data_IF_151054573627
#
_entry.id   IF_151054573627
#
_cell.length_a   1.000
_cell.length_b   1.000
_cell.length_c   1.000
_cell.angle_alpha   90.00
_cell.angle_beta   90.00
_cell.angle_gamma   90.00
#
_symmetry.space_group_name_H-M   'P 1'
#
loop_
_entity.id
_entity.type
_entity.pdbx_description
1 polymer ?
#
# COMPACT_ATOMS: atom_id res chain seq x y z
N UNK A 1 -6.38 -5.43 4.05
CA UNK A 1 -6.01 -5.01 5.05
C UNK A 1 -7.24 -3.99 6.62
N UNK A 2 -8.25 -3.65 6.00
CA UNK A 2 -9.23 -3.20 6.44
C UNK A 2 -9.80 -4.64 7.95
N UNK A 3 -9.88 -5.57 6.97
CA UNK A 3 -10.39 -6.56 7.65
C UNK A 3 -9.20 -6.92 9.13
N UNK A 4 -8.36 -6.49 8.79
CA UNK A 4 -7.13 -6.66 10.29
C UNK A 4 -7.04 -5.38 11.39
N UNK A 5 -7.44 -4.28 10.54
CA UNK A 5 -8.20 -3.01 11.42
C UNK A 5 -9.52 -3.37 12.40
N UNK A 6 -10.49 -3.74 11.91
CA UNK A 6 -11.56 -4.08 12.56
C UNK A 6 -11.74 -4.89 13.30
N UNK A 7 -11.02 -6.31 13.05
CA UNK A 7 -11.21 -7.22 13.83
C UNK A 7 -10.01 -7.68 15.09
N UNK A 8 -8.60 -7.14 14.51
CA UNK A 8 -7.88 -6.87 15.89
C UNK A 8 -6.95 -5.80 15.92
N UNK A 9 -7.80 -4.21 15.97
CA UNK A 9 -6.92 -3.02 16.22
C UNK A 9 -5.88 -3.00 17.21
N UNK A 10 -5.61 -3.66 17.96
CA UNK A 10 -4.31 -3.64 18.75
C UNK A 10 -2.91 -4.67 17.81
N UNK A 11 -3.17 -5.33 16.98
CA UNK A 11 -2.53 -6.57 16.27
C UNK A 11 -2.24 -5.55 15.26
N UNK A 12 -2.65 -4.57 14.75
CA UNK A 12 -3.05 -3.49 13.42
C UNK A 12 -2.03 -2.85 13.70
N UNK A 13 -2.54 -2.16 15.04
CA UNK A 13 -1.60 -0.74 15.52
C UNK A 13 0.13 -1.47 15.86
N UNK A 14 0.21 -2.66 16.66
CA UNK A 14 1.47 -2.99 16.34
C UNK A 14 2.35 -3.43 14.89
N UNK A 15 1.58 -3.98 14.15
CA UNK A 15 2.02 -4.18 13.16
C UNK A 15 2.69 -3.08 11.77
N UNK A 16 1.82 -1.69 11.84
CA UNK A 16 1.77 -0.39 11.40
C UNK A 16 2.39 0.32 12.25
N UNK A 17 2.83 0.22 13.58
CA UNK A 17 3.92 1.03 14.23
C UNK A 17 5.12 1.10 13.77
N UNK A 18 5.79 0.72 12.29
CA UNK A 18 6.66 0.78 11.53
C UNK A 18 7.23 2.19 10.98
N UNK A 19 7.41 2.73 11.58
CA UNK A 19 8.53 4.18 10.58
C UNK A 19 9.06 3.99 9.75
N UNK A 20 9.92 2.65 9.55
CA UNK A 20 10.42 3.04 7.90
C UNK A 20 10.06 2.37 7.22
N UNK A 21 8.33 1.82 6.80
CA UNK A 21 7.60 1.60 6.31
C UNK A 21 6.92 3.84 5.46
N UNK A 22 6.84 4.65 6.58
CA UNK A 22 6.11 5.40 6.45
C UNK A 22 7.21 6.61 5.64
N UNK A 23 8.57 6.49 5.66
CA UNK A 23 9.66 6.54 5.65
C UNK A 23 10.38 6.33 3.64
N UNK A 24 10.11 5.17 3.40
CA UNK A 24 10.02 4.61 1.79
C UNK A 24 9.01 5.06 1.66
N UNK A 25 7.78 4.98 1.73
CA UNK A 25 6.28 5.02 1.08
C UNK A 25 6.79 7.06 0.54
N UNK A 26 6.95 7.68 1.96
CA UNK A 26 6.79 9.57 1.72
C UNK A 26 8.12 9.53 0.78
N UNK A 27 9.15 8.90 1.14
CA UNK A 27 10.63 9.14 -0.05
C UNK A 27 10.16 8.86 -1.95
N UNK A 28 9.69 8.46 -1.91
CA UNK A 28 8.72 7.75 -3.20
C UNK A 28 7.52 8.41 -3.73
N UNK A 29 6.12 8.58 -3.02
CA UNK A 29 5.04 9.07 -3.08
C UNK A 29 4.74 10.65 -2.66
N UNK A 30 5.51 10.89 -1.87
CA UNK A 30 4.91 11.88 -1.10
C UNK A 30 4.09 12.00 0.15
N UNK A 31 3.53 13.00 0.72
CA UNK A 31 3.01 12.67 2.03
C UNK A 31 1.17 12.50 1.40
N UNK A 32 0.53 12.00 2.43
CA UNK A 32 -0.78 11.40 2.23
C UNK A 32 -0.63 9.99 1.51
N UNK A 33 0.45 9.13 1.39
CA UNK A 33 -0.16 8.12 0.53
C UNK A 33 -0.65 7.52 1.47
N UNK A 34 -1.38 6.10 0.39
CA UNK A 34 -2.45 5.28 1.28
C UNK A 34 -2.27 4.04 0.73
N UNK A 35 -1.49 2.70 1.98
CA UNK A 35 -1.55 2.04 2.08
C UNK A 35 -2.72 0.61 1.87
N UNK A 36 -2.74 -0.30 0.78
CA UNK A 36 -3.50 -1.23 0.99
C UNK A 36 -3.06 -2.48 1.08
N UNK A 37 -3.44 -3.94 1.82
CA UNK A 37 -2.68 -4.89 2.02
C UNK A 37 -3.41 -6.36 1.58
N UNK A 38 -2.80 -6.93 1.38
CA UNK A 38 -2.97 -8.61 0.76
C UNK A 38 -2.19 -9.35 1.40
N UNK A 39 -2.92 -10.72 2.10
CA UNK A 39 -1.79 -11.53 2.09
C UNK A 39 -2.01 -12.66 0.93
N UNK A 40 -0.22 -12.93 -0.05
CA UNK A 40 -0.60 -13.65 -0.76
C UNK A 40 0.44 -15.24 -0.08
N UNK A 41 0.10 -16.27 -0.71
CA UNK A 41 0.35 -17.72 0.16
C UNK A 41 0.32 -17.99 -1.35
N UNK A 42 2.23 -18.11 -1.36
CA UNK A 42 2.53 -20.00 -2.21
C UNK A 42 2.46 -21.25 -1.70
N UNK A 43 1.91 -21.87 -1.72
CA UNK A 43 1.57 -23.15 -1.31
C UNK A 43 3.11 -24.16 -2.45
N UNK A 44 3.24 -25.18 -1.72
CA UNK A 44 4.00 -26.20 -2.11
C UNK A 44 4.03 -26.44 -3.63
N UNK A 45 4.58 -27.05 -4.58
CA UNK A 45 4.28 -27.44 -5.76
C UNK A 45 3.37 -25.90 -6.78
N UNK A 46 3.89 -25.04 -6.48
CA UNK A 46 2.91 -23.89 -6.82
C UNK A 46 4.01 -23.06 -7.87
N UNK A 47 3.22 -23.24 -9.35
CA UNK A 47 3.76 -22.90 -10.75
C UNK A 47 3.81 -21.26 -10.38
N UNK A 48 5.69 -21.09 -11.09
CA UNK A 48 5.64 -19.63 -11.45
C UNK A 48 4.02 -18.68 -11.85
N UNK A 49 4.43 -17.33 -12.01
CA UNK A 49 3.76 -16.96 -12.70
C UNK A 49 4.32 -16.23 -14.10
N UNK A 50 3.45 -15.30 -15.16
CA UNK A 50 3.88 -15.11 -16.20
C UNK A 50 4.94 -13.77 -15.44
N UNK A 51 5.82 -12.70 -16.29
CA UNK A 51 5.96 -11.61 -15.71
C UNK A 51 4.94 -10.78 -16.39
N UNK A 52 5.38 -9.87 -15.55
CA UNK A 52 3.93 -8.40 -15.17
C UNK A 52 4.29 -7.48 -14.85
N UNK A 53 3.55 -6.24 -15.12
CA UNK A 53 3.98 -5.00 -14.07
C UNK A 53 2.53 -5.10 -13.77
N UNK A 54 2.76 -4.01 -12.56
CA UNK A 54 1.80 -3.91 -11.51
C UNK A 54 0.63 -2.42 -11.70
N UNK A 55 -0.12 -2.08 -10.78
CA UNK A 55 -0.79 -1.28 -11.04
C UNK A 55 -1.59 -0.85 -12.48
N UNK A 56 -2.59 -0.20 -12.84
CA UNK A 56 -3.37 0.29 -13.54
C UNK A 56 -3.37 0.13 -15.19
N UNK A 57 -2.62 0.11 -15.73
CA UNK A 57 -2.38 -0.44 -16.86
C UNK A 57 -1.31 -1.96 -16.65
N UNK A 58 -1.26 -2.30 -16.18
CA UNK A 58 -0.62 -3.82 -15.87
C UNK A 58 -1.80 -4.91 -15.56
N UNK A 59 -3.12 -4.50 -15.48
CA UNK A 59 -4.36 -5.07 -15.51
C UNK A 59 -4.97 -5.06 -16.83
N UNK A 60 -5.10 -4.05 -17.43
CA UNK A 60 -5.87 -3.91 -18.92
C UNK A 60 -5.56 -4.72 -19.86
N UNK A 61 -6.24 -4.54 -20.98
CA UNK A 61 -5.72 -5.55 -22.41
C UNK A 61 -4.70 -4.73 -23.08
N UNK A 62 -4.07 -5.45 -23.98
CA UNK A 62 -3.26 -4.37 -24.84
C UNK A 62 -3.74 -3.22 -25.63
N UNK A 63 -5.09 -3.18 -26.14
CA UNK A 63 -5.97 -2.66 -26.77
C UNK A 63 -6.11 -1.72 -26.24
N UNK A 64 -6.61 -1.44 -24.74
CA UNK A 64 -6.57 -0.26 -23.81
C UNK A 64 -5.34 0.11 -23.58
N UNK A 65 -4.68 -0.49 -22.91
CA UNK A 65 -2.90 0.34 -23.06
C UNK A 65 -2.95 1.07 -23.98
N UNK A 66 -2.55 0.41 -24.75
CA UNK A 66 -2.63 1.43 -26.29
C UNK A 66 -3.18 3.06 -26.57
N UNK A 67 -4.54 2.99 -25.90
CA UNK A 67 -5.00 4.44 -25.67
C UNK A 67 -4.21 5.24 -25.06
N UNK A 68 -3.43 4.74 -24.05
CA UNK A 68 -2.50 5.87 -23.05
C UNK A 68 -1.13 6.18 -23.92
N UNK A 69 -1.38 7.30 -23.50
CA UNK A 69 0.38 8.13 -24.45
C UNK A 69 1.36 7.94 -23.46
N UNK A 70 2.28 7.66 -24.34
CA UNK A 70 3.75 7.32 -23.40
C UNK A 70 4.38 8.54 -22.22
N UNK A 71 3.63 9.26 -22.49
CA UNK A 71 4.01 10.02 -20.76
C UNK A 71 2.92 9.77 -19.51
N UNK A 72 2.02 9.09 -19.94
CA UNK A 72 0.87 8.18 -18.88
C UNK A 72 1.39 6.89 -18.57
N UNK A 73 2.11 6.26 -19.49
CA UNK A 73 2.86 4.65 -19.09
C UNK A 73 4.04 5.32 -18.37
N UNK A 74 4.58 6.61 -18.06
CA UNK A 74 5.80 6.54 -17.13
C UNK A 74 5.32 6.87 -16.04
N UNK A 75 4.39 8.07 -16.15
CA UNK A 75 3.66 8.44 -15.03
C UNK A 75 3.08 7.84 -14.18
N UNK A 76 2.40 6.24 -14.52
CA UNK A 76 1.45 5.30 -14.07
C UNK A 76 2.41 4.80 -12.59
N UNK A 77 3.90 4.44 -12.88
CA UNK A 77 4.89 4.05 -12.42
C UNK A 77 4.91 4.44 -11.09
N UNK A 78 4.78 5.59 -11.14
CA UNK A 78 5.38 6.89 -9.76
C UNK A 78 3.49 7.22 -8.80
N UNK A 79 2.70 6.50 -9.23
CA UNK A 79 1.49 6.93 -8.84
C UNK A 79 1.05 5.98 -7.85
N UNK A 80 2.10 4.56 -7.47
CA UNK A 80 2.54 3.66 -6.63
C UNK A 80 3.77 3.13 -6.56
N UNK A 81 3.60 2.61 -5.11
CA UNK A 81 4.97 2.02 -4.57
C UNK A 81 4.81 0.26 -4.41
N UNK A 82 4.82 -0.35 -4.90
CA UNK A 82 5.02 -2.15 -4.80
C UNK A 82 6.09 -2.42 -3.24
N UNK A 83 5.05 -3.03 -2.62
CA UNK A 83 5.98 -3.66 -1.58
C UNK A 83 5.83 -5.19 -0.74
N UNK A 84 6.37 -5.47 -0.07
CA UNK A 84 6.19 -6.74 0.70
C UNK A 84 6.77 -7.20 1.84
N UNK A 85 6.08 -7.47 3.09
CA UNK A 85 6.59 -8.37 3.85
C UNK A 85 6.55 -9.82 4.44
N UNK A 86 7.86 -10.24 4.22
CA UNK A 86 7.78 -11.69 4.43
C UNK A 86 7.32 -11.98 5.54
N UNK A 87 6.11 -12.95 5.78
CA UNK A 87 5.82 -13.47 7.13
C UNK A 87 5.75 -14.97 7.63
N UNK A 88 6.95 -15.35 6.61
CA UNK A 88 7.75 -16.81 6.60
C UNK A 88 9.04 -16.46 6.10
N UNK A 89 10.37 -17.36 6.27
CA UNK A 89 11.47 -17.12 5.68
C UNK A 89 11.21 -17.44 4.30
N UNK A 90 11.27 -16.98 3.43
CA UNK A 90 11.41 -17.45 1.74
C UNK A 90 12.82 -17.50 0.93
N UNK A 91 13.60 -19.15 1.34
CA UNK A 91 14.48 -19.56 0.49
C UNK A 91 14.25 -19.07 -0.85
N UNK A 92 15.23 -19.19 -2.00
CA UNK A 92 15.01 -19.55 -3.27
C UNK A 92 14.16 -20.59 -4.07
N UNK A 93 14.32 -21.56 -3.34
CA UNK A 93 13.23 -22.65 -3.31
C UNK A 93 12.40 -22.50 -3.40
N UNK A 94 11.66 -21.61 -2.10
CA UNK A 94 10.18 -22.01 -1.85
C UNK A 94 9.23 -20.61 -2.62
N UNK A 95 10.11 -19.88 -3.88
CA UNK A 95 9.22 -18.84 -4.84
C UNK A 95 9.37 -18.08 -4.56
N UNK A 96 10.39 -17.06 -3.91
CA UNK A 96 10.44 -15.85 -4.04
C UNK A 96 10.28 -14.67 -4.77
N UNK A 97 9.59 -13.78 -4.74
CA UNK A 97 9.50 -13.03 -6.66
C UNK A 97 10.90 -12.86 -7.13
N UNK A 98 10.49 -13.16 -8.13
CA UNK A 98 11.42 -13.19 -9.38
C UNK A 98 11.52 -11.51 -9.57
N UNK A 99 12.82 -10.60 -9.78
CA UNK A 99 12.66 -9.62 -10.31
C UNK A 99 13.51 -9.71 -11.58
N UNK A 100 13.28 -8.54 -12.67
CA UNK A 100 14.10 -8.02 -13.25
C UNK A 100 14.60 -6.77 -13.68
N UNK A 101 16.13 -6.88 -13.28
CA UNK A 101 16.75 -5.35 -13.11
C UNK A 101 16.45 -4.29 -14.29
N UNK A 102 16.39 -3.12 -13.70
CA UNK A 102 16.31 -2.38 -14.76
C UNK A 102 15.10 -1.82 -16.07
N UNK A 103 14.17 -3.11 -15.53
CA UNK A 103 13.30 -3.37 -16.63
C UNK A 103 12.05 -2.40 -16.29
N UNK A 104 12.12 -1.63 -15.30
CA UNK A 104 11.14 -0.45 -15.22
C UNK A 104 11.41 0.83 -16.00
N UNK A 105 12.69 0.38 -17.03
CA UNK A 105 13.30 1.62 -17.34
C UNK A 105 12.52 2.01 -19.19
N UNK A 106 12.20 0.50 -19.25
CA UNK A 106 11.30 0.14 -20.68
C UNK A 106 10.04 1.05 -20.68
N UNK A 107 9.95 2.08 -21.32
CA UNK A 107 8.89 2.92 -21.67
C UNK A 107 7.32 2.07 -21.97
N UNK A 108 7.74 1.32 -22.58
CA UNK A 108 6.62 0.51 -23.56
C UNK A 108 6.74 -1.04 -23.15
N UNK A 109 6.69 -1.24 -21.63
CA UNK A 109 6.79 -2.58 -20.83
C UNK A 109 5.59 -2.99 -20.61
N UNK A 110 4.48 -2.06 -20.10
CA UNK A 110 3.31 -2.28 -20.10
C UNK A 110 2.60 -3.10 -21.10
N UNK A 111 3.20 -2.89 -22.45
CA UNK A 111 2.75 -3.38 -23.58
C UNK A 111 3.74 -4.82 -24.46
N UNK A 112 5.01 -4.64 -23.56
CA UNK A 112 6.08 -5.51 -23.88
C UNK A 112 6.07 -6.79 -23.34
N UNK A 113 6.02 -7.17 -22.03
CA UNK A 113 5.76 -7.96 -21.21
C UNK A 113 5.51 -8.92 -21.30
N UNK A 114 3.77 -9.43 -22.67
CA UNK A 114 3.48 -10.51 -23.38
C UNK A 114 4.16 -10.80 -24.39
N UNK A 115 5.08 -10.48 -24.37
CA UNK A 115 5.32 -10.47 -25.83
C UNK A 115 6.34 -11.72 -25.54
N UNK A 116 6.20 -12.90 -26.28
CA UNK A 116 7.53 -14.10 -26.26
C UNK A 116 8.81 -13.50 -26.08
N UNK A 117 9.42 -12.62 -26.64
CA UNK A 117 10.76 -12.80 -26.72
C UNK A 117 11.40 -11.62 -25.10
N UNK A 118 9.99 -10.93 -24.84
CA UNK A 118 10.28 -10.44 -23.25
C UNK A 118 10.14 -11.87 -22.31
N UNK A 119 9.12 -12.61 -22.39
CA UNK A 119 9.09 -13.76 -21.61
C UNK A 119 10.17 -14.11 -21.37
N UNK A 120 10.57 -14.61 -22.18
CA UNK A 120 11.92 -15.52 -22.22
C UNK A 120 13.33 -15.09 -21.98
N UNK A 121 13.42 -13.45 -22.07
CA UNK A 121 13.97 -12.73 -21.54
C UNK A 121 13.83 -13.00 -20.26
N UNK A 122 12.94 -12.81 -19.41
CA UNK A 122 12.79 -12.18 -18.57
C UNK A 122 13.25 -13.95 -17.76
N UNK A 123 12.51 -15.08 -18.17
CA UNK A 123 13.01 -16.49 -17.15
C UNK A 123 14.66 -16.68 -17.57
N UNK A 124 15.46 -15.95 -18.55
CA UNK A 124 16.95 -16.24 -18.41
C UNK A 124 17.26 -15.03 -17.41
N UNK A 125 17.22 -13.74 -16.97
CA UNK A 125 17.99 -12.55 -16.46
C UNK A 125 16.87 -12.37 -15.44
N UNK A 126 16.03 -12.79 -15.04
CA UNK A 126 15.44 -12.41 -13.71
C UNK A 126 16.53 -12.76 -12.23
N UNK A 127 16.32 -12.21 -11.04
CA UNK A 127 16.76 -12.77 -10.01
C UNK A 127 15.96 -13.13 -9.06
N UNK A 128 16.08 -13.59 -8.06
CA UNK A 128 15.89 -13.62 -7.07
C UNK A 128 16.20 -13.50 -5.44
N UNK A 129 16.06 -13.10 -4.64
CA UNK A 129 16.41 -12.61 -2.88
C UNK A 129 16.34 -13.73 -2.36
N UNK A 130 16.69 -14.67 -1.35
CA UNK A 130 15.66 -15.53 -0.16
C UNK A 130 15.88 -14.32 0.83
N UNK A 131 14.62 -14.43 1.52
CA UNK A 131 14.07 -13.30 2.85
C UNK A 131 14.04 -13.89 3.56
N UNK A 132 14.16 -13.17 4.82
CA UNK A 132 14.05 -13.74 6.19
C UNK A 132 12.76 -13.05 6.48
N UNK A 133 11.78 -14.40 7.77
CA UNK A 133 10.70 -13.28 8.05
C UNK A 133 10.80 -11.79 9.09
N UNK A 134 9.92 -10.92 8.29
CA UNK A 134 10.07 -9.71 8.82
C UNK A 134 10.99 -8.66 7.74
N UNK A 135 11.87 -9.15 6.49
CA UNK A 135 12.19 -8.53 5.64
C UNK A 135 11.22 -8.02 4.59
N UNK A 136 11.43 -6.66 4.34
CA UNK A 136 10.77 -5.77 2.94
C UNK A 136 11.89 -5.78 2.38
N UNK A 137 10.73 -6.26 1.12
CA UNK A 137 10.89 -5.99 -0.39
C UNK A 137 10.12 -4.52 -1.29
N UNK A 138 10.87 -3.53 -1.58
CA UNK A 138 9.92 -2.80 -2.57
C UNK A 138 10.92 -2.25 -3.95
N UNK A 139 9.78 -1.95 -4.40
CA UNK A 139 9.93 -2.13 -5.86
C UNK A 139 9.30 -1.36 -6.70
N UNK A 140 9.80 -0.56 -7.97
CA UNK A 140 8.41 0.21 -8.81
C UNK A 140 7.85 -0.59 -9.51
N UNK A 141 6.86 -0.07 -9.72
CA UNK A 141 5.63 -1.14 -9.89
C UNK A 141 5.87 -1.16 -11.71
N UNK A 142 6.58 -0.67 -12.00
CA UNK A 142 7.01 -0.88 -13.18
C UNK A 142 7.71 -1.96 -13.71
N UNK A 143 8.48 -2.52 -13.15
CA UNK A 143 9.29 -3.49 -12.76
C UNK A 143 9.13 -4.79 -13.32
N UNK A 144 8.89 -5.43 -14.36
CA UNK A 144 9.02 -6.70 -14.58
C UNK A 144 9.35 -8.05 -13.28
N UNK A 145 8.19 -8.67 -13.00
CA UNK A 145 8.13 -9.14 -11.82
C UNK A 145 6.98 -10.79 -11.83
N UNK A 146 7.28 -11.56 -10.86
CA UNK A 146 6.91 -12.54 -10.87
C UNK A 146 6.95 -12.99 -9.66
N UNK A 147 6.07 -13.95 -9.37
CA UNK A 147 6.07 -15.49 -8.22
C UNK A 147 7.02 -16.02 -8.84
N UNK A 148 7.97 -16.93 -8.38
CA UNK A 148 8.42 -17.80 -8.92
C UNK A 148 7.63 -19.40 -8.23
N UNK A 149 8.24 -20.04 -9.03
CA UNK A 149 7.99 -21.83 -8.79
C UNK A 149 8.26 -21.85 -6.92
N UNK A 150 7.15 -22.86 -6.22
CA UNK A 150 7.67 -22.87 -4.67
C UNK A 150 8.06 -24.91 -5.38
N UNK A 151 9.65 -25.06 -5.62
CA UNK A 151 9.57 -26.10 -5.12
C UNK A 151 9.91 -26.71 -3.85
N UNK A 152 9.61 -26.62 -2.83
CA UNK A 152 9.33 -27.04 -1.50
C UNK A 152 8.39 -27.77 -1.35
N UNK A 153 8.24 -29.15 -0.27
CA UNK A 153 6.93 -29.91 -0.82
C UNK A 153 6.24 -29.47 0.97
N UNK A 154 6.70 -28.88 1.46
CA UNK A 154 6.21 -28.28 2.61
C UNK A 154 5.69 -27.17 3.20
N UNK A 155 6.84 -25.96 2.65
CA UNK A 155 7.23 -24.62 3.12
C UNK A 155 5.80 -23.82 2.15
N UNK A 156 4.92 -23.34 3.16
CA UNK A 156 3.48 -21.89 2.73
C UNK A 156 4.76 -20.71 2.50
N UNK A 157 5.16 -20.27 1.69
CA UNK A 157 5.77 -19.30 1.39
C UNK A 157 4.36 -18.12 1.61
N UNK A 158 4.35 -17.46 2.19
CA UNK A 158 3.95 -16.14 3.19
C UNK A 158 4.38 -14.86 3.37
N UNK A 159 3.37 -13.89 2.54
CA UNK A 159 3.93 -13.07 2.18
C UNK A 159 2.68 -11.76 2.27
N UNK A 160 2.81 -10.80 3.58
CA UNK A 160 1.67 -9.52 3.08
C UNK A 160 2.84 -8.23 2.11
N UNK A 161 1.72 -8.45 0.51
CA UNK A 161 1.67 -7.61 -0.54
C UNK A 161 1.29 -6.27 0.37
N UNK A 162 2.27 -5.09 0.14
CA UNK A 162 2.04 -3.94 0.20
C UNK A 162 1.73 -3.07 -1.22
N UNK A 163 0.62 -2.11 -1.56
CA UNK A 163 0.56 -1.60 -2.48
C UNK A 163 0.36 -0.16 -1.98
N UNK A 164 1.03 1.06 -1.84
CA UNK A 164 1.14 2.06 -1.53
C UNK A 164 0.65 3.35 -2.28
N UNK A 165 -0.59 3.61 -2.93
CA UNK A 165 -0.82 4.40 -4.03
C UNK A 165 -0.44 5.97 -3.07
N UNK A 166 0.10 7.14 -4.17
CA UNK A 166 0.18 8.11 -3.55
C UNK A 166 -1.30 8.50 -3.67
N UNK A 167 -1.16 10.24 -2.40
CA UNK A 167 -2.44 11.34 -2.83
C UNK A 167 -3.04 11.27 -3.86
N UNK A 168 -2.34 11.49 -5.23
CA UNK A 168 -3.27 11.51 -6.19
C UNK A 168 -3.65 10.33 -7.41
N UNK A 169 -2.96 9.23 -6.83
CA UNK A 169 -2.93 7.79 -7.56
C UNK A 169 -4.46 7.32 -6.99
N UNK A 170 -5.23 6.35 -7.94
CA UNK A 170 -6.40 5.70 -7.34
C UNK A 170 -5.85 4.51 -6.86
N UNK A 171 -6.10 4.50 -5.66
CA UNK A 171 -5.91 2.75 -4.74
C UNK A 171 -6.29 1.49 -5.93
N UNK A 172 -5.90 0.48 -5.85
CA UNK A 172 -6.47 -0.46 -6.34
C UNK A 172 -7.75 -1.04 -5.46
N UNK A 173 -7.53 -1.16 -3.98
CA UNK A 173 -8.51 -2.05 -3.23
C UNK A 173 -9.53 -0.79 -2.66
N UNK A 174 -10.62 -0.62 -2.39
CA UNK A 174 -11.26 0.35 -1.83
C UNK A 174 -11.30 0.15 -0.45
N UNK A 175 -11.05 1.04 0.63
CA UNK A 175 -10.94 0.86 2.20
C UNK A 175 -12.13 1.51 2.55
N UNK A 176 -12.54 1.37 3.83
CA UNK A 176 -13.80 1.80 4.32
C UNK A 176 -12.63 2.84 5.33
N UNK A 177 -12.11 3.79 5.32
CA UNK A 177 -11.06 4.49 6.63
C UNK A 177 -11.36 4.73 7.56
N UNK A 178 -12.67 5.99 7.06
CA UNK A 178 -13.65 6.24 8.58
C UNK A 178 -13.65 4.96 9.46
N UNK A 179 -14.25 4.02 8.84
CA UNK A 179 -14.38 2.70 9.91
C UNK A 179 -12.77 2.38 10.54
N UNK A 180 -11.99 2.54 9.68
CA UNK A 180 -10.40 1.69 10.35
C UNK A 180 -10.49 3.09 11.15
N UNK A 181 -10.62 4.51 10.98
CA UNK A 181 -10.36 5.68 12.38
C UNK A 181 -11.08 5.13 13.35
N UNK A 182 -12.45 5.01 13.55
CA UNK A 182 -12.98 4.24 14.87
C UNK A 182 -12.58 3.41 15.50
N UNK A 183 -12.34 2.43 14.63
CA UNK A 183 -11.49 0.96 15.35
C UNK A 183 -10.27 1.15 16.11
N UNK A 184 -9.42 1.94 15.37
CA UNK A 184 -8.07 2.14 15.87
C UNK A 184 -7.91 3.20 16.78
N UNK A 185 -8.51 4.51 16.76
CA UNK A 185 -8.32 5.60 17.97
C UNK A 185 -8.33 5.11 19.05
N UNK A 186 -9.33 4.47 19.72
CA UNK A 186 -9.53 3.91 21.06
C UNK A 186 -7.85 3.05 21.51
N UNK A 187 -7.16 2.46 21.07
CA UNK A 187 -6.35 1.76 20.74
C UNK A 187 -5.04 2.50 20.52
N UNK A 188 -5.41 3.51 19.68
CA UNK A 188 -3.92 4.52 20.46
C UNK A 188 -3.83 5.06 21.25
N UNK A 189 -4.92 5.86 21.57
CA UNK A 189 -5.38 6.77 22.83
C UNK A 189 -4.56 6.00 23.93
N UNK A 190 -4.67 4.44 24.31
CA UNK A 190 -4.29 3.57 25.29
C UNK A 190 -2.98 3.28 25.16
N UNK A 191 -2.62 2.86 23.48
CA UNK A 191 -0.86 2.68 23.57
C UNK A 191 -0.15 4.07 23.83
N UNK A 192 -0.56 5.12 23.55
CA UNK A 192 -0.23 6.59 23.83
C UNK A 192 -0.05 6.87 25.33
N UNK A 193 -0.81 6.83 26.08
CA UNK A 193 -1.10 6.86 27.28
C UNK A 193 -0.65 5.92 28.49
N UNK A 194 -0.95 4.45 27.96
CA UNK A 194 0.62 3.85 28.24
C UNK A 194 2.19 3.91 27.62
N UNK A 195 2.22 4.55 27.43
CA UNK A 195 3.91 5.19 26.54
C UNK A 195 4.29 3.84 26.05
N UNK A 196 3.43 2.92 25.37
CA UNK A 196 3.91 1.80 24.56
C UNK A 196 4.50 1.92 22.61
N UNK A 197 4.11 3.13 22.63
CA UNK A 197 4.02 3.46 20.80
C UNK A 197 4.80 5.05 21.48
N UNK A 198 5.80 5.76 20.92
CA UNK A 198 5.97 6.88 20.61
C UNK A 198 5.47 7.75 19.73
N UNK A 199 5.31 8.76 19.42
CA UNK A 199 4.99 9.77 18.66
C UNK A 199 5.15 9.36 16.64
N UNK A 200 6.50 9.00 16.84
CA UNK A 200 6.79 8.47 15.32
C UNK A 200 5.88 7.35 14.43
N UNK A 201 5.57 6.21 15.75
CA UNK A 201 4.91 4.84 15.79
C UNK A 201 3.67 5.16 15.75
N UNK A 202 3.34 6.40 16.34
CA UNK A 202 1.63 6.82 16.07
C UNK A 202 1.24 7.37 15.07
N UNK A 203 2.13 8.50 14.97
CA UNK A 203 2.18 8.91 12.87
C UNK A 203 2.39 7.95 12.06
N UNK A 204 3.19 6.45 11.96
CA UNK A 204 2.90 5.96 11.45
C UNK A 204 1.82 5.20 10.85
N UNK A 205 1.06 4.54 12.12
CA UNK A 205 -0.28 4.01 12.10
C UNK A 205 -1.02 4.69 11.84
N UNK A 206 -1.42 5.98 12.08
CA UNK A 206 -2.46 7.54 11.29
C UNK A 206 -2.01 7.28 9.72
N UNK A 207 -0.73 7.21 9.35
CA UNK A 207 -0.75 7.33 8.17
C UNK A 207 -0.99 6.16 6.68
N UNK A 208 -0.94 5.41 7.58
CA UNK A 208 -1.43 3.55 7.14
C UNK A 208 -3.22 3.54 7.29
N UNK A 209 -3.63 4.38 8.43
CA UNK A 209 -4.81 4.10 8.47
C UNK A 209 -5.79 5.41 7.96
N UNK A 210 -5.30 6.21 7.70
CA UNK A 210 -6.91 7.30 7.53
C UNK A 210 -6.36 7.86 6.20
N UNK A 211 -6.85 8.83 5.78
CA UNK A 211 -6.50 9.71 4.35
C UNK A 211 -6.00 11.01 4.54
N UNK A 212 -4.90 10.60 4.12
CA UNK A 212 -4.14 12.32 4.17
C UNK A 212 -4.20 13.06 2.89
N UNK A 213 -5.15 12.90 2.07
CA UNK A 213 -5.13 13.81 1.27
C UNK A 213 -6.97 14.61 1.82
N UNK A 214 -7.21 15.94 1.20
CA UNK A 214 -8.13 16.93 1.16
C UNK A 214 -9.25 15.91 0.67
N UNK A 215 -9.09 15.99 -1.18
CA UNK A 215 -9.81 15.32 -1.92
C UNK A 215 -9.84 14.42 -2.73
N UNK A 216 -11.04 13.77 -3.14
CA UNK A 216 -11.88 14.65 -3.03
C UNK A 216 -12.96 14.49 -2.18
N UNK A 217 -13.34 15.94 -2.42
CA UNK A 217 -15.08 16.62 -1.40
C UNK A 217 -15.89 17.56 -1.89
N UNK A 218 -16.76 17.64 -1.23
CA UNK A 218 -17.72 18.36 -1.95
C UNK A 218 -17.87 19.65 -1.51
N UNK A 219 -17.09 20.37 -2.16
CA UNK A 219 -16.76 22.01 -2.17
C UNK A 219 -17.63 23.31 -1.73
N UNK A 220 -19.54 22.69 -2.08
CA UNK A 220 -20.26 23.72 -1.47
C UNK A 220 -20.52 23.19 -0.12
N UNK A 221 -20.28 22.02 0.54
CA UNK A 221 -20.20 21.90 2.06
C UNK A 221 -18.85 21.81 2.52
N UNK A 222 -18.05 21.29 1.77
CA UNK A 222 -16.76 21.49 2.80
C UNK A 222 -15.83 22.03 1.82
N UNK A 223 -15.77 23.53 1.58
CA UNK A 223 -15.11 24.34 0.82
C UNK A 223 -13.51 24.60 1.38
N UNK A 224 -12.12 24.78 0.38
CA UNK A 224 -10.99 25.78 1.23
C UNK A 224 -11.59 26.85 2.03
N UNK A 225 -11.25 26.97 3.27
CA UNK A 225 -11.54 28.39 4.21
C UNK A 225 -10.21 29.00 4.51
N UNK A 226 -10.30 30.09 4.46
CA UNK A 226 -8.98 31.07 4.46
C UNK A 226 -7.56 30.37 4.01
N UNK A 227 -8.09 29.71 2.86
CA UNK A 227 -6.50 29.28 1.86
C UNK A 227 -6.11 28.07 2.35
N UNK A 228 -6.50 27.59 3.16
CA UNK A 228 -6.56 26.30 4.05
C UNK A 228 -7.24 24.86 3.61
N UNK A 229 -6.97 24.13 2.67
CA UNK A 229 -7.41 22.75 2.29
C UNK A 229 -8.06 21.88 3.63
N UNK A 230 -9.46 21.16 3.22
CA UNK A 230 -10.29 20.76 4.38
C UNK A 230 -9.52 19.92 4.71
N UNK A 231 -10.08 19.96 6.45
CA UNK A 231 -9.12 18.80 7.47
C UNK A 231 -8.97 17.46 6.31
N UNK A 232 -7.97 16.75 6.64
CA UNK A 232 -7.61 15.30 6.49
C UNK A 232 -8.14 14.31 7.46
N UNK A 233 -8.10 13.21 7.35
CA UNK A 233 -8.56 12.17 8.42
C UNK A 233 -7.12 11.85 9.15
N UNK A 234 -6.24 12.16 8.31
CA UNK A 234 -5.12 12.05 9.53
C UNK A 234 -4.76 12.87 10.50
N UNK A 235 -4.74 14.69 10.00
CA UNK A 235 -5.05 15.53 10.76
C UNK A 235 -5.87 15.73 11.97
N UNK A 236 -7.47 15.03 11.62
CA UNK A 236 -7.94 14.97 12.10
C UNK A 236 -8.19 13.94 13.54
N UNK A 237 -7.00 12.56 13.10
CA UNK A 237 -6.99 11.72 14.21
C UNK A 237 -5.54 12.55 15.35
N UNK A 238 -4.98 13.05 14.21
CA UNK A 238 -3.53 13.79 15.00
C UNK A 238 -4.03 14.74 16.32
N UNK A 239 -4.99 15.22 15.78
CA UNK A 239 -6.03 16.27 16.63
C UNK A 239 -6.53 15.68 17.80
N UNK A 240 -7.42 14.72 17.65
CA UNK A 240 -8.15 13.93 18.56
C UNK A 240 -7.07 13.25 19.63
N UNK A 241 -6.17 12.98 19.18
CA UNK A 241 -4.85 12.08 19.99
C UNK A 241 -4.10 13.22 21.00
N UNK A 242 -3.35 14.26 20.68
CA UNK A 242 -3.11 15.11 21.03
C UNK A 242 -4.15 16.20 22.01
N UNK A 243 -5.50 16.46 21.98
CA UNK A 243 -6.46 17.15 22.70
C UNK A 243 -7.17 15.82 23.38
N UNK A 244 -6.94 14.13 23.28
CA UNK A 244 -7.13 13.09 24.00
C UNK A 244 -8.70 13.35 24.40
N UNK A 245 -8.81 13.38 23.21
CA UNK A 245 -10.89 13.40 22.99
C UNK A 245 -11.33 11.87 23.26
N UNK A 246 -12.57 12.00 23.88
CA UNK A 246 -13.17 11.16 24.30
C UNK A 246 -13.54 10.08 22.98
N UNK A 247 -13.68 8.64 22.98
CA UNK A 247 -13.95 8.12 21.82
C UNK A 247 -15.07 8.45 21.17
N UNK A 248 -16.17 9.03 22.14
CA UNK A 248 -17.24 9.30 21.49
C UNK A 248 -17.45 10.70 20.43
N UNK A 249 -16.45 11.29 21.12
CA UNK A 249 -16.59 12.93 20.53
C UNK A 249 -15.74 12.47 19.10
N UNK A 250 -14.49 11.73 19.28
CA UNK A 250 -13.87 11.21 17.99
C UNK A 250 -14.95 11.19 16.87
N UNK A 251 -15.86 10.30 17.72
CA UNK A 251 -17.15 9.70 16.33
C UNK A 251 -17.97 10.41 15.66
N UNK A 252 -17.73 11.58 16.34
CA UNK A 252 -18.99 12.29 15.87
C UNK A 252 -18.60 13.55 15.07
N UNK A 253 -16.92 13.59 15.31
CA UNK A 253 -16.22 14.48 14.58
C UNK A 253 -15.79 13.65 13.46
N UNK A 254 -15.74 12.16 12.94
CA UNK A 254 -15.97 11.88 12.06
C UNK A 254 -17.04 11.80 11.38
N UNK A 255 -18.00 11.72 11.81
CA UNK A 255 -19.18 12.15 11.23
C UNK A 255 -19.87 12.99 10.40
N UNK A 256 -19.35 14.06 11.29
CA UNK A 256 -19.97 15.02 10.67
C UNK A 256 -18.01 15.57 9.52
N UNK A 257 -17.50 15.16 9.19
CA UNK A 257 -16.04 15.18 7.97
C UNK A 257 -16.57 14.23 7.34
N UNK A 258 -17.11 13.14 7.38
CA UNK A 258 -17.67 12.61 6.36
C UNK A 258 -19.43 13.25 5.78
N UNK A 259 -20.28 13.67 6.33
CA UNK A 259 -21.34 14.27 6.10
C UNK A 259 -21.00 15.16 5.01
N UNK A 260 -20.27 16.16 5.26
CA UNK A 260 -19.51 17.30 4.41
C UNK A 260 -18.76 17.26 3.48
N UNK A 261 -18.23 15.97 3.60
CA UNK A 261 -17.42 15.48 1.83
C UNK A 261 -18.56 14.69 1.44
N UNK A 262 -19.81 14.07 1.55
CA UNK A 262 -20.14 13.51 0.66
C UNK A 262 -21.98 13.87 0.49
N UNK A 263 -22.12 15.21 1.29
CA UNK A 263 -23.87 15.80 1.21
C UNK A 263 -23.26 16.30 -0.55
#
# INVERSE_FOLDING_TARGET
MQKAALLAPASFAEYYANPLLGLIAEAWLGPGFQVTAQVNVVHPGGQAQQPHRDYHLGFQTADVVERFPLPLHVLSQYLTLQGAVAHTDMPVESGPTMLLPYSQQYDLGYLAYRLPEFIEYFEQHSVQLALNKGDLLFFNPALLHAAGTNHTTEQHRMANLLQISSAFGKPMENLDRDRMMLALYPVLQQLQTAHLLDAQQINAVIACTADGYSFPTNLDTDPPLKGLAPQTGQQLMVQALAERWEPVIFAQAVERMRKKRRA
#
